data_IF_134632959713
#
_entry.id   IF_134632959713
#
_cell.length_a   1.000
_cell.length_b   1.000
_cell.length_c   1.000
_cell.angle_alpha   90.00
_cell.angle_beta   90.00
_cell.angle_gamma   90.00
#
_symmetry.space_group_name_H-M   'P 1'
#
loop_
_entity.id
_entity.type
_entity.pdbx_description
1 polymer ?
#
# COMPACT_ATOMS: atom_id res chain seq x y z
N UNK A 1 0.16 8.47 12.07
CA UNK A 1 0.58 7.62 11.13
C UNK A 1 1.84 7.18 11.67
N UNK A 2 1.85 5.65 11.03
CA UNK A 2 3.04 4.47 10.85
C UNK A 2 3.76 4.37 9.63
N UNK A 3 4.97 4.16 9.44
CA UNK A 3 5.63 3.88 8.52
C UNK A 3 6.34 2.82 8.60
N UNK A 4 6.40 1.76 7.44
CA UNK A 4 6.81 0.28 7.36
C UNK A 4 8.57 0.56 6.77
N UNK A 5 9.35 -0.66 7.09
CA UNK A 5 10.51 -0.04 6.38
C UNK A 5 10.62 -0.49 5.43
N UNK A 6 9.38 -0.66 4.24
CA UNK A 6 9.06 -0.97 2.26
C UNK A 6 8.34 0.06 2.28
N UNK A 7 8.73 1.23 3.04
CA UNK A 7 8.01 2.98 2.37
C UNK A 7 6.37 2.53 1.74
N UNK A 8 5.75 1.96 3.27
CA UNK A 8 4.91 2.50 2.80
C UNK A 8 4.01 3.01 4.31
N UNK A 9 3.10 3.88 4.53
CA UNK A 9 2.33 4.61 5.45
C UNK A 9 1.13 3.94 6.23
N UNK A 10 1.13 4.02 7.05
CA UNK A 10 -0.40 3.36 7.59
C UNK A 10 -1.32 4.29 8.61
N UNK A 11 -2.35 4.82 8.35
CA UNK A 11 -3.26 6.14 9.04
C UNK A 11 -4.47 5.29 9.92
N UNK A 12 -4.30 5.50 11.30
CA UNK A 12 -5.70 4.67 12.03
C UNK A 12 -7.02 6.02 11.48
N UNK A 13 -7.92 6.10 10.94
CA UNK A 13 -8.85 6.24 10.69
C UNK A 13 -10.36 6.00 11.47
N UNK A 14 -10.73 6.44 12.79
CA UNK A 14 -11.64 5.52 13.50
C UNK A 14 -11.30 3.94 13.43
N UNK A 15 -12.03 3.33 12.79
CA UNK A 15 -12.16 1.74 12.97
C UNK A 15 -11.87 1.18 11.76
N UNK A 16 -11.17 2.10 10.68
CA UNK A 16 -11.00 1.76 9.56
C UNK A 16 -9.14 1.99 9.34
N UNK A 17 -8.34 1.19 9.02
CA UNK A 17 -6.77 1.82 8.42
C UNK A 17 -6.60 2.07 7.09
N UNK A 18 -6.50 3.18 6.91
CA UNK A 18 -5.86 3.59 5.69
C UNK A 18 -4.79 3.65 5.19
N UNK A 19 -4.16 2.61 4.40
CA UNK A 19 -2.55 2.11 4.07
C UNK A 19 -2.64 2.53 2.48
N UNK A 20 -1.08 2.92 2.00
CA UNK A 20 -0.01 3.46 1.03
C UNK A 20 0.83 3.56 0.96
N UNK A 21 1.31 4.00 -0.06
CA UNK A 21 2.88 4.14 -0.36
C UNK A 21 3.50 5.31 0.21
N UNK A 22 4.59 5.47 0.29
CA UNK A 22 5.01 6.70 0.68
C UNK A 22 5.67 7.63 -1.01
N UNK A 23 6.16 8.37 -0.57
CA UNK A 23 6.74 9.48 -1.74
C UNK A 23 7.60 9.02 -2.18
N UNK A 24 8.61 8.47 -1.66
CA UNK A 24 9.94 7.95 -1.88
C UNK A 24 9.31 6.56 -2.65
N UNK A 25 8.73 5.84 -2.26
CA UNK A 25 8.01 4.69 -2.73
C UNK A 25 8.03 4.77 -4.21
N UNK A 26 6.82 5.90 -4.13
CA UNK A 26 6.15 6.40 -5.54
C UNK A 26 7.36 7.39 -6.50
N UNK A 27 7.95 7.51 -6.23
CA UNK A 27 8.64 8.60 -6.82
C UNK A 27 10.07 7.13 -7.07
N UNK A 28 10.12 6.27 -6.86
CA UNK A 28 10.90 5.73 -7.65
C UNK A 28 10.41 4.68 -8.93
N UNK A 29 8.77 4.04 -8.31
CA UNK A 29 8.02 3.64 -9.02
C UNK A 29 7.64 4.38 -10.71
N UNK A 30 8.26 5.68 -10.43
CA UNK A 30 7.65 6.81 -11.57
C UNK A 30 6.33 6.27 -12.08
N UNK A 31 6.20 6.53 -13.51
CA UNK A 31 4.62 6.32 -13.70
C UNK A 31 4.11 4.97 -13.61
N UNK A 32 3.01 5.12 -12.56
CA UNK A 32 1.87 3.60 -12.15
C UNK A 32 1.09 4.09 -13.31
N UNK A 33 1.09 2.81 -13.83
CA UNK A 33 -0.06 2.35 -15.13
C UNK A 33 -1.03 1.37 -14.66
N UNK A 34 -0.70 0.79 -12.97
CA UNK A 34 -1.93 -0.07 -12.74
C UNK A 34 -1.79 -0.54 -11.74
N UNK A 35 -2.68 -0.55 -11.23
CA UNK A 35 -2.60 -1.08 -9.45
C UNK A 35 -4.26 -2.40 -9.11
N UNK A 36 -3.38 -3.90 -8.78
CA UNK A 36 -4.60 -4.68 -8.55
C UNK A 36 -4.88 -4.15 -6.96
N UNK A 37 -5.88 -4.40 -6.44
CA UNK A 37 -6.15 -4.09 -5.22
C UNK A 37 -6.77 -5.69 -4.54
N UNK A 38 -7.15 -6.05 -3.17
CA UNK A 38 -7.30 -7.02 -2.90
C UNK A 38 -9.05 -7.34 -3.27
N UNK A 39 -9.77 -8.50 -3.18
CA UNK A 39 -11.33 -8.31 -2.77
C UNK A 39 -11.69 -8.01 -1.45
N UNK A 40 -12.77 -6.90 -1.70
CA UNK A 40 -13.35 -6.83 -0.24
C UNK A 40 -13.87 -7.80 0.88
N UNK A 41 -12.98 -7.93 2.00
CA UNK A 41 -13.39 -8.75 2.67
C UNK A 41 -11.72 -10.36 2.56
N UNK A 42 -11.09 -9.81 1.78
CA UNK A 42 -9.99 -10.74 2.30
C UNK A 42 -9.34 -10.12 3.32
N UNK A 43 -9.02 -11.65 3.74
CA UNK A 43 -8.41 -11.71 5.16
C UNK A 43 -6.91 -11.68 5.15
N UNK A 44 -5.78 -10.18 5.46
CA UNK A 44 -4.48 -10.41 5.00
C UNK A 44 -4.12 -10.61 6.11
N UNK A 45 -2.98 -10.63 7.01
CA UNK A 45 -1.83 -11.13 7.91
C UNK A 45 -0.48 -9.79 7.53
N UNK A 46 0.13 -10.07 8.66
CA UNK A 46 1.23 -8.86 8.39
C UNK A 46 2.06 -9.63 7.34
N UNK A 47 2.99 -9.03 6.65
CA UNK A 47 3.63 -9.13 5.70
C UNK A 47 3.49 -10.31 4.25
N UNK A 48 2.16 -10.20 4.10
CA UNK A 48 1.24 -10.73 3.23
C UNK A 48 1.45 -9.50 2.12
N UNK A 49 1.25 -10.12 0.78
CA UNK A 49 1.57 -9.11 -0.29
C UNK A 49 -0.10 -8.61 -0.67
N UNK A 50 -0.67 -7.75 -0.53
CA UNK A 50 -1.83 -7.44 -0.83
C UNK A 50 -2.43 -6.57 -1.85
N UNK A 51 -1.56 -5.68 -2.27
CA UNK A 51 -1.85 -4.86 -3.48
C UNK A 51 -0.56 -4.73 -4.69
N UNK A 52 -0.53 -5.25 -5.92
CA UNK A 52 0.42 -5.08 -6.61
C UNK A 52 0.32 -3.61 -7.36
N UNK A 53 1.26 -3.01 -7.67
CA UNK A 53 1.90 -1.79 -8.53
C UNK A 53 2.33 -1.56 -9.72
N UNK A 54 2.02 -1.76 -10.53
CA UNK A 54 2.83 -1.63 -12.20
C UNK A 54 3.42 -0.09 -12.30
N UNK A 55 4.80 0.07 -13.01
CA UNK A 55 5.29 1.25 -13.54
C UNK A 55 5.57 0.77 -15.13
N UNK A 56 6.03 2.00 -15.64
CA UNK A 56 7.11 1.72 -17.17
C UNK A 56 8.31 2.37 -16.81
#
# INVERSE_FOLDING_TARGET
MKFTEEHEWLRVEDDVVVVGITEHASTQLGDVVFVELPEEGTTVSKDDEVVVIESV
#
